data_IF_184092369159
#
_entry.id   IF_184092369159
#
_cell.length_a   1.000
_cell.length_b   1.000
_cell.length_c   1.000
_cell.angle_alpha   90.00
_cell.angle_beta   90.00
_cell.angle_gamma   90.00
#
_symmetry.space_group_name_H-M   'P 1'
#
loop_
_entity.id
_entity.type
_entity.pdbx_description
1 polymer ?
#
# COMPACT_ATOMS: atom_id res chain seq x y z
N UNK A 1 -38.60 12.69 23.80
CA UNK A 1 -37.76 12.41 23.33
C UNK A 1 -38.20 12.32 21.35
N UNK A 2 -37.56 12.83 20.53
CA UNK A 2 -38.32 13.09 19.20
C UNK A 2 -37.16 12.19 18.45
N UNK A 3 -38.00 11.22 17.57
CA UNK A 3 -37.16 10.42 16.92
C UNK A 3 -36.34 10.51 15.71
N UNK A 4 -34.91 10.13 15.75
CA UNK A 4 -34.29 10.79 15.19
C UNK A 4 -34.39 10.29 13.75
N UNK A 5 -34.64 11.08 12.43
CA UNK A 5 -35.02 10.30 11.38
C UNK A 5 -34.32 9.35 10.62
N UNK A 6 -34.75 8.09 10.20
CA UNK A 6 -33.72 7.35 9.45
C UNK A 6 -33.13 7.62 8.64
N UNK A 7 -31.57 7.43 8.86
CA UNK A 7 -30.69 8.01 7.53
C UNK A 7 -30.96 7.85 6.11
N UNK A 8 -31.71 6.60 5.55
CA UNK A 8 -32.80 6.61 4.69
C UNK A 8 -33.28 8.09 4.18
N UNK A 9 -34.06 8.09 5.32
CA UNK A 9 -34.85 9.58 4.73
C UNK A 9 -34.42 10.78 4.31
N UNK A 10 -33.00 10.75 5.18
CA UNK A 10 -32.49 12.51 5.02
C UNK A 10 -31.64 11.65 3.47
N UNK A 11 -31.26 11.00 3.06
CA UNK A 11 -30.53 10.49 1.79
C UNK A 11 -31.81 11.02 0.74
N UNK A 12 -32.74 10.30 0.63
CA UNK A 12 -33.96 10.95 -0.06
C UNK A 12 -34.49 12.55 -0.15
N UNK A 13 -34.39 12.87 0.84
CA UNK A 13 -34.64 14.37 0.83
C UNK A 13 -33.43 15.43 0.07
N UNK A 14 -32.07 14.77 0.51
CA UNK A 14 -31.20 15.81 -0.34
C UNK A 14 -31.28 15.30 -1.73
N UNK A 15 -31.70 13.88 -2.58
CA UNK A 15 -31.98 13.47 -3.86
C UNK A 15 -33.09 14.50 -4.55
N UNK A 16 -34.12 14.22 -3.50
CA UNK A 16 -35.27 15.32 -4.14
C UNK A 16 -35.10 16.60 -4.00
N UNK A 17 -34.24 17.23 -3.16
CA UNK A 17 -34.37 18.54 -3.44
C UNK A 17 -32.64 19.40 -4.13
N UNK A 18 -31.96 17.89 -4.60
CA UNK A 18 -30.85 17.99 -5.44
C UNK A 18 -31.62 18.62 -6.94
N UNK A 19 -32.30 17.53 -7.22
CA UNK A 19 -33.74 17.35 -8.39
C UNK A 19 -34.34 18.16 -8.96
N UNK A 20 -34.97 18.83 -7.60
CA UNK A 20 -35.89 19.94 -8.01
C UNK A 20 -35.08 21.36 -7.86
N UNK A 21 -34.02 21.73 -7.55
CA UNK A 21 -33.23 22.18 -8.04
C UNK A 21 -32.37 22.08 -9.57
N UNK A 22 -32.34 21.36 -9.71
CA UNK A 22 -31.85 20.96 -11.11
C UNK A 22 -32.91 21.65 -12.32
N UNK A 23 -34.25 20.53 -12.11
CA UNK A 23 -35.37 21.16 -12.83
C UNK A 23 -35.67 22.68 -12.85
N UNK A 24 -35.91 22.83 -11.57
CA UNK A 24 -35.80 24.69 -11.68
C UNK A 24 -35.33 25.87 -12.64
N UNK A 25 -33.57 25.15 -12.54
CA UNK A 25 -32.58 25.79 -13.29
C UNK A 25 -32.72 25.08 -15.04
N UNK A 26 -33.37 24.32 -14.89
CA UNK A 26 -33.85 23.53 -16.82
C UNK A 26 -35.23 24.62 -17.09
N UNK A 27 -35.70 24.69 -16.48
CA UNK A 27 -37.21 25.05 -16.59
C UNK A 27 -37.30 26.47 -16.93
N UNK A 28 -36.19 27.65 -16.13
CA UNK A 28 -35.16 28.54 -16.64
C UNK A 28 -34.90 28.88 -17.85
N UNK A 29 -34.32 27.94 -17.73
CA UNK A 29 -33.28 27.79 -19.18
C UNK A 29 -33.66 27.42 -20.30
N UNK A 30 -34.64 26.52 -20.14
CA UNK A 30 -35.64 26.35 -21.46
C UNK A 30 -36.55 27.37 -21.58
N UNK A 31 -37.35 28.29 -21.03
CA UNK A 31 -37.83 29.32 -20.76
C UNK A 31 -36.91 30.58 -21.36
N UNK A 32 -36.53 31.21 -20.69
CA UNK A 32 -35.46 32.15 -20.97
C UNK A 32 -34.76 32.06 -22.17
N UNK A 33 -33.91 30.78 -22.20
CA UNK A 33 -33.19 31.09 -23.58
C UNK A 33 -33.51 29.83 -24.99
N UNK A 34 -34.02 28.72 -24.33
CA UNK A 34 -34.26 27.89 -25.76
C UNK A 34 -35.76 28.25 -26.01
N UNK A 35 -36.61 28.26 -25.98
CA UNK A 35 -37.57 28.90 -26.62
C UNK A 35 -37.45 29.86 -27.16
N UNK A 36 -37.40 31.19 -27.24
CA UNK A 36 -36.92 32.19 -27.69
C UNK A 36 -35.68 31.82 -28.73
N UNK A 37 -34.75 31.22 -28.59
CA UNK A 37 -33.83 30.77 -29.40
C UNK A 37 -34.78 29.88 -30.55
N UNK A 38 -35.16 28.88 -30.12
CA UNK A 38 -36.11 28.15 -31.55
C UNK A 38 -37.15 29.25 -31.94
N UNK A 39 -37.78 30.00 -31.33
CA UNK A 39 -39.34 30.42 -31.89
C UNK A 39 -38.14 31.84 -33.21
N UNK A 40 -37.48 32.07 -32.65
CA UNK A 40 -36.50 33.15 -33.57
C UNK A 40 -36.04 32.57 -35.03
N UNK A 41 -35.19 31.01 -34.03
CA UNK A 41 -34.34 30.56 -35.66
C UNK A 41 -35.62 30.04 -36.69
N UNK A 42 -36.70 29.84 -36.04
CA UNK A 42 -37.78 29.60 -37.03
C UNK A 42 -38.64 30.48 -37.84
N UNK A 43 -38.59 31.15 -37.36
CA UNK A 43 -38.46 32.78 -38.09
C UNK A 43 -37.78 32.87 -39.11
N UNK A 44 -36.17 32.85 -38.76
CA UNK A 44 -35.30 33.11 -40.04
C UNK A 44 -35.47 32.16 -40.97
N UNK A 45 -35.42 30.78 -40.86
CA UNK A 45 -35.88 29.86 -41.81
C UNK A 45 -36.79 30.18 -42.84
N UNK A 46 -37.78 30.74 -42.41
CA UNK A 46 -39.56 30.89 -43.41
C UNK A 46 -39.09 32.03 -44.14
N UNK A 47 -37.74 33.30 -43.44
CA UNK A 47 -37.67 34.53 -44.35
C UNK A 47 -36.57 34.04 -45.16
N UNK A 48 -35.58 33.54 -45.08
CA UNK A 48 -34.18 33.63 -45.99
C UNK A 48 -33.61 31.37 -45.88
N UNK A 49 -34.37 30.94 -46.26
CA UNK A 49 -33.65 29.69 -46.36
C UNK A 49 -32.47 29.18 -46.14
N UNK A 50 -32.15 29.55 -47.54
CA UNK A 50 -30.41 29.29 -48.01
C UNK A 50 -29.64 29.45 -47.09
N UNK A 51 -29.56 30.94 -46.74
CA UNK A 51 -28.55 31.34 -45.92
C UNK A 51 -28.99 30.73 -44.63
N UNK A 52 -29.81 30.32 -44.12
CA UNK A 52 -29.92 29.20 -42.52
C UNK A 52 -29.39 27.94 -42.84
N UNK A 53 -29.27 27.34 -43.96
CA UNK A 53 -29.24 26.30 -44.24
C UNK A 53 -27.72 26.05 -44.37
N UNK A 54 -26.53 27.29 -44.75
CA UNK A 54 -25.33 27.67 -44.91
C UNK A 54 -24.90 27.90 -44.10
N UNK A 55 -25.23 28.92 -42.95
CA UNK A 55 -24.95 29.14 -41.74
C UNK A 55 -25.04 27.73 -40.48
N UNK A 56 -26.12 27.26 -40.74
CA UNK A 56 -26.09 25.87 -40.07
C UNK A 56 -25.14 24.91 -40.57
N UNK A 57 -24.89 24.13 -41.29
CA UNK A 57 -23.96 23.27 -42.25
C UNK A 57 -22.44 24.45 -41.37
N UNK A 58 -22.02 25.29 -41.48
CA UNK A 58 -21.09 26.50 -40.71
C UNK A 58 -20.39 26.05 -39.81
N UNK A 59 -21.64 25.97 -39.48
CA UNK A 59 -21.84 25.93 -37.34
C UNK A 59 -21.65 24.57 -37.10
N UNK A 60 -22.55 23.65 -37.70
CA UNK A 60 -22.06 21.99 -37.56
C UNK A 60 -20.35 21.82 -38.17
N UNK A 61 -19.89 22.35 -38.95
CA UNK A 61 -18.74 21.80 -39.58
C UNK A 61 -17.71 22.47 -38.95
N UNK A 62 -17.43 23.45 -37.92
CA UNK A 62 -16.99 24.19 -37.25
C UNK A 62 -17.33 23.52 -35.55
N UNK A 63 -18.04 22.73 -35.17
CA UNK A 63 -18.21 22.41 -34.01
C UNK A 63 -17.43 21.32 -34.03
N UNK A 64 -17.45 20.69 -35.61
CA UNK A 64 -16.58 19.50 -35.49
C UNK A 64 -15.19 19.57 -35.24
N UNK A 65 -14.21 20.22 -35.36
CA UNK A 65 -12.99 20.73 -34.69
C UNK A 65 -12.81 20.95 -33.32
N UNK A 66 -13.85 21.69 -32.98
CA UNK A 66 -14.29 22.07 -31.54
C UNK A 66 -13.90 20.88 -30.92
N UNK A 67 -15.08 20.08 -31.13
CA UNK A 67 -15.35 19.02 -30.75
C UNK A 67 -13.93 17.49 -30.40
N UNK A 68 -13.58 17.43 -31.77
CA UNK A 68 -12.38 16.97 -31.96
C UNK A 68 -11.41 17.38 -30.81
N UNK A 69 -11.11 18.80 -30.80
CA UNK A 69 -10.22 19.23 -29.93
C UNK A 69 -9.93 18.87 -28.04
N UNK A 70 -11.44 19.42 -27.75
CA UNK A 70 -12.20 18.87 -26.67
C UNK A 70 -11.48 17.40 -25.99
N UNK A 71 -12.08 16.55 -27.44
CA UNK A 71 -11.46 15.00 -26.94
C UNK A 71 -10.17 14.83 -26.74
N UNK A 72 -9.43 15.40 -27.71
CA UNK A 72 -7.88 15.31 -27.58
C UNK A 72 -7.51 16.23 -26.56
N UNK A 73 -7.42 16.99 -26.22
CA UNK A 73 -6.80 17.50 -24.94
C UNK A 73 -7.67 16.49 -23.66
N UNK A 74 -8.57 16.26 -23.98
CA UNK A 74 -9.35 14.88 -22.52
C UNK A 74 -7.83 14.23 -22.33
N UNK A 75 -8.23 13.68 -23.72
CA UNK A 75 -7.40 12.13 -23.93
C UNK A 75 -6.01 12.66 -23.73
N UNK A 76 -5.39 13.69 -24.00
CA UNK A 76 -3.61 13.77 -23.24
C UNK A 76 -3.65 14.17 -21.90
N UNK A 77 -4.55 14.82 -21.45
CA UNK A 77 -4.50 14.77 -20.17
C UNK A 77 -4.77 13.75 -19.73
N UNK A 78 -5.92 12.46 -19.51
CA UNK A 78 -5.92 11.08 -19.29
C UNK A 78 -4.44 10.08 -19.47
N UNK A 79 -3.89 10.50 -20.73
CA UNK A 79 -3.10 9.36 -21.10
C UNK A 79 -1.76 9.99 -20.02
N UNK A 80 -1.70 11.66 -19.61
CA UNK A 80 -0.71 12.26 -19.14
C UNK A 80 -0.59 11.27 -17.94
N UNK A 81 -2.09 11.71 -17.21
CA UNK A 81 -2.04 10.81 -16.06
C UNK A 81 -1.74 9.66 -15.46
N UNK A 82 -2.51 8.54 -16.40
CA UNK A 82 -2.15 7.11 -16.61
C UNK A 82 -0.48 7.22 -16.43
N UNK A 83 0.24 7.58 -17.11
CA UNK A 83 1.96 7.80 -17.86
C UNK A 83 2.60 8.64 -16.17
N UNK A 84 1.87 9.17 -15.51
CA UNK A 84 2.29 9.66 -14.38
C UNK A 84 2.36 8.56 -13.26
N UNK A 85 1.18 7.94 -13.33
CA UNK A 85 0.99 7.12 -12.45
C UNK A 85 1.72 5.41 -12.69
N UNK A 86 2.10 5.47 -13.66
CA UNK A 86 2.75 4.36 -14.33
C UNK A 86 4.13 4.72 -14.02
N UNK A 87 5.14 6.14 -13.98
CA UNK A 87 6.27 6.41 -13.67
C UNK A 87 6.37 6.32 -11.87
N UNK A 88 5.14 7.04 -11.13
CA UNK A 88 5.32 6.71 -9.58
C UNK A 88 5.42 4.96 -9.24
N UNK A 89 4.23 4.37 -9.99
CA UNK A 89 4.72 2.73 -9.49
C UNK A 89 6.19 2.66 -9.42
N UNK A 90 6.41 2.53 -11.21
CA UNK A 90 7.77 2.27 -11.55
C UNK A 90 8.90 2.24 -10.52
N UNK A 91 8.92 3.71 -10.16
CA UNK A 91 10.16 4.33 -9.14
C UNK A 91 10.16 3.72 -8.11
N UNK A 92 8.43 3.60 -7.02
CA UNK A 92 8.12 2.95 -5.78
C UNK A 92 9.12 1.63 -6.59
N UNK A 93 8.80 0.87 -7.15
CA UNK A 93 9.35 -0.79 -7.18
C UNK A 93 10.66 -0.41 -7.32
N UNK A 94 11.79 0.22 -7.70
CA UNK A 94 13.02 0.22 -8.34
C UNK A 94 13.64 0.95 -6.70
N UNK A 95 13.09 1.90 -6.37
CA UNK A 95 13.43 2.00 -4.54
C UNK A 95 13.37 0.73 -4.19
N UNK A 96 12.31 0.72 -4.13
CA UNK A 96 12.11 -1.08 -3.12
C UNK A 96 12.90 -2.23 -2.96
N UNK A 97 13.20 -2.70 -4.90
CA UNK A 97 14.45 -3.50 -5.35
C UNK A 97 15.61 -3.40 -4.82
N UNK A 98 16.17 -1.63 -4.55
CA UNK A 98 17.60 -1.12 -4.44
C UNK A 98 17.59 -1.49 -2.60
N UNK A 99 16.25 -0.96 -1.81
CA UNK A 99 16.27 -1.04 -0.46
C UNK A 99 16.50 -2.45 -0.29
N UNK A 100 15.54 -3.77 -0.50
CA UNK A 100 16.00 -4.79 -0.17
C UNK A 100 17.25 -5.94 -0.06
N UNK A 101 18.07 -4.99 -1.76
CA UNK A 101 18.92 -5.78 -2.07
C UNK A 101 20.42 -5.14 -1.27
N UNK A 102 20.43 -4.01 -0.64
CA UNK A 102 21.36 -3.38 -0.06
C UNK A 102 21.12 -3.77 1.78
N UNK A 103 19.91 -3.84 1.74
CA UNK A 103 19.52 -4.64 3.06
C UNK A 103 20.22 -6.74 3.48
N UNK A 104 19.86 -6.90 2.04
CA UNK A 104 20.47 -8.15 2.06
C UNK A 104 21.86 -8.12 1.69
N UNK A 105 22.57 -7.29 1.64
CA UNK A 105 24.15 -7.55 1.41
C UNK A 105 24.32 -7.16 2.79
N UNK A 106 23.80 -6.13 3.46
CA UNK A 106 24.28 -5.93 4.65
C UNK A 106 24.18 -6.77 5.62
N UNK A 107 23.02 -7.56 5.45
CA UNK A 107 22.76 -8.88 6.49
C UNK A 107 23.97 -9.94 5.91
N UNK A 108 24.30 -10.15 5.06
CA UNK A 108 25.00 -10.84 4.37
C UNK A 108 26.46 -10.69 4.86
N UNK A 109 26.49 -9.46 4.50
CA UNK A 109 28.22 -9.04 5.41
C UNK A 109 28.55 -8.79 7.03
N UNK A 110 27.05 -8.60 7.88
CA UNK A 110 26.81 -8.99 9.03
C UNK A 110 27.22 -10.19 9.70
N UNK A 111 26.48 -11.59 8.68
CA UNK A 111 26.64 -12.92 9.11
C UNK A 111 28.23 -13.44 8.59
N UNK A 112 28.86 -12.76 7.91
CA UNK A 112 30.18 -13.43 7.39
C UNK A 112 31.67 -12.75 8.49
N UNK A 113 31.27 -11.07 8.70
CA UNK A 113 31.61 -11.04 9.89
C UNK A 113 31.68 -11.66 11.19
N UNK A 114 30.45 -11.62 11.44
CA UNK A 114 29.92 -13.03 13.07
C UNK A 114 31.01 -13.95 12.54
N UNK A 115 30.56 -14.69 11.55
CA UNK A 115 31.07 -15.69 11.20
C UNK A 115 32.81 -16.29 10.85
N UNK A 116 33.27 -14.46 10.51
CA UNK A 116 35.02 -14.58 10.77
C UNK A 116 35.30 -14.16 11.93
N UNK A 117 34.32 -13.71 12.79
CA UNK A 117 34.58 -13.50 14.21
C UNK A 117 34.75 -14.61 15.31
N UNK A 118 33.87 -15.59 14.86
CA UNK A 118 33.73 -16.90 15.69
C UNK A 118 34.70 -17.89 15.08
N UNK A 119 34.94 -18.16 14.07
CA UNK A 119 35.98 -19.17 13.55
C UNK A 119 37.56 -18.58 13.86
N UNK A 120 37.59 -17.20 14.18
CA UNK A 120 38.98 -16.26 14.95
C UNK A 120 39.03 -16.48 16.17
N UNK A 121 37.61 -16.51 16.98
CA UNK A 121 37.70 -16.99 18.51
C UNK A 121 37.89 -18.30 18.94
N UNK A 122 37.44 -18.97 18.11
CA UNK A 122 37.45 -20.32 17.81
C UNK A 122 38.76 -20.93 17.65
N UNK A 123 39.77 -20.61 16.83
CA UNK A 123 41.09 -20.75 16.38
C UNK A 123 42.02 -19.91 17.43
N UNK A 124 41.64 -18.55 17.84
CA UNK A 124 42.34 -18.33 18.99
C UNK A 124 42.24 -19.14 20.27
N UNK A 125 41.54 -19.43 20.45
CA UNK A 125 40.68 -20.69 21.87
C UNK A 125 41.79 -21.90 21.48
N UNK A 126 41.71 -22.59 20.53
CA UNK A 126 42.20 -23.76 20.38
C UNK A 126 43.91 -23.46 20.37
N UNK A 127 44.41 -22.59 19.75
CA UNK A 127 45.56 -22.30 19.92
C UNK A 127 46.11 -21.70 21.43
N UNK A 128 45.19 -21.12 22.41
CA UNK A 128 45.87 -21.27 23.49
C UNK A 128 45.87 -22.47 24.37
N UNK A 129 45.35 -22.98 24.07
CA UNK A 129 44.58 -24.63 24.57
C UNK A 129 45.72 -25.60 24.40
N UNK A 130 45.89 -25.49 23.01
CA UNK A 130 47.43 -26.06 22.55
C UNK A 130 48.75 -26.15 22.93
N UNK A 131 48.76 -24.35 23.20
CA UNK A 131 50.26 -23.58 23.87
C UNK A 131 50.19 -23.84 25.20
N UNK A 132 49.11 -24.06 25.51
CA UNK A 132 49.35 -25.02 27.53
C UNK A 132 49.34 -26.42 27.61
N UNK A 133 48.78 -27.14 26.50
CA UNK A 133 48.92 -28.39 26.46
C UNK A 133 50.90 -28.34 26.16
N UNK A 134 51.40 -27.92 25.38
CA UNK A 134 52.53 -28.10 24.67
C UNK A 134 53.47 -28.30 25.68
N UNK A 135 53.18 -26.71 26.91
CA UNK A 135 54.15 -26.16 27.93
C UNK A 135 54.43 -26.92 29.20
N UNK A 136 52.90 -28.31 29.26
CA UNK A 136 52.85 -28.57 30.47
C UNK A 136 53.11 -30.24 30.14
N UNK A 137 53.07 -30.57 28.89
CA UNK A 137 53.42 -31.98 28.55
C UNK A 137 54.33 -32.69 27.40
N UNK A 138 55.23 -31.60 26.80
CA UNK A 138 55.90 -31.55 25.19
C UNK A 138 55.26 -32.01 24.23
N UNK A 139 55.78 -32.52 23.50
CA UNK A 139 55.09 -33.16 22.29
C UNK A 139 54.38 -34.39 22.37
N UNK A 140 54.21 -34.47 22.94
CA UNK A 140 52.99 -36.20 23.57
C UNK A 140 51.67 -35.19 23.75
N UNK A 141 51.80 -33.95 24.04
CA UNK A 141 50.47 -33.35 24.30
C UNK A 141 49.60 -33.04 23.36
N UNK A 142 50.31 -32.82 22.11
CA UNK A 142 50.05 -32.55 20.42
C UNK A 142 48.93 -34.38 20.53
N UNK A 143 49.43 -35.31 19.74
CA UNK A 143 48.86 -36.33 19.90
C UNK A 143 47.73 -36.58 20.56
N UNK A 144 48.15 -36.38 21.80
CA UNK A 144 46.67 -36.60 22.99
C UNK A 144 45.30 -35.93 22.64
N UNK A 145 46.12 -34.29 22.41
CA UNK A 145 44.93 -33.57 22.34
C UNK A 145 44.21 -33.57 20.93
N UNK A 146 44.61 -33.79 19.80
CA UNK A 146 44.37 -34.09 18.30
C UNK A 146 43.04 -35.36 18.83
N UNK A 147 43.16 -36.29 19.18
CA UNK A 147 42.20 -37.15 19.41
C UNK A 147 41.46 -36.93 20.12
N UNK A 148 41.43 -36.56 21.27
CA UNK A 148 40.54 -36.00 22.15
C UNK A 148 39.20 -34.99 21.21
N UNK A 149 39.78 -33.84 20.76
CA UNK A 149 39.71 -32.88 20.08
C UNK A 149 38.67 -33.31 18.93
N UNK A 150 38.98 -34.33 17.91
CA UNK A 150 38.51 -35.05 16.73
C UNK A 150 37.47 -35.77 17.43
N UNK A 151 37.25 -36.75 18.47
CA UNK A 151 36.29 -37.34 19.49
C UNK A 151 35.31 -36.26 20.33
N UNK A 152 35.54 -35.36 20.07
CA UNK A 152 34.60 -34.40 20.61
C UNK A 152 33.46 -33.44 19.45
N UNK A 153 34.23 -33.88 18.23
CA UNK A 153 34.03 -33.09 16.97
C UNK A 153 33.16 -34.01 16.29
N UNK A 154 33.08 -35.10 16.20
CA UNK A 154 32.88 -36.41 15.20
C UNK A 154 31.43 -36.98 16.29
N UNK A 155 30.81 -36.34 16.78
CA UNK A 155 29.03 -36.39 17.54
C UNK A 155 28.49 -35.98 16.30
N UNK A 156 28.99 -35.14 15.51
CA UNK A 156 28.14 -34.44 14.35
C UNK A 156 27.89 -35.53 13.33
N UNK A 157 28.16 -36.83 13.33
CA UNK A 157 27.96 -37.72 12.15
C UNK A 157 26.23 -38.38 12.85
N UNK A 158 25.67 -37.64 12.32
CA UNK A 158 23.97 -38.01 12.53
C UNK A 158 24.28 -39.45 12.79
N UNK A 159 23.01 -39.26 13.92
CA UNK A 159 22.93 -40.68 14.30
C UNK A 159 22.19 -41.34 13.91
N UNK A 160 23.31 -42.48 12.80
CA UNK A 160 22.92 -43.32 12.14
C UNK A 160 21.06 -43.81 12.22
N UNK A 161 20.30 -43.36 11.50
CA UNK A 161 18.72 -44.06 11.86
C UNK A 161 18.75 -45.24 11.59
N UNK A 162 18.20 -45.45 12.82
CA UNK A 162 18.69 -47.31 13.06
C UNK A 162 17.96 -47.64 11.56
N UNK A 163 18.57 -48.44 11.03
CA UNK A 163 18.41 -49.27 9.73
C UNK A 163 17.72 -49.93 9.65
N UNK A 164 15.91 -49.53 9.86
CA UNK A 164 14.87 -50.27 10.19
C UNK A 164 15.10 -51.69 9.32
N UNK A 165 15.87 -52.50 9.24
CA UNK A 165 15.99 -53.45 8.60
C UNK A 165 15.81 -54.98 9.49
N UNK A 166 14.56 -55.80 9.65
CA UNK A 166 14.41 -57.11 10.29
C UNK A 166 13.45 -57.10 11.83
N UNK A 167 12.69 -56.38 11.64
CA UNK A 167 11.71 -57.31 12.16
C UNK A 167 11.11 -58.22 11.82
N UNK A 168 12.14 -59.29 12.33
CA UNK A 168 11.76 -61.00 11.97
C UNK A 168 10.71 -60.92 13.03
N UNK A 169 9.54 -61.32 12.74
CA UNK A 169 8.36 -61.93 13.29
C UNK A 169 8.29 -62.75 14.05
N UNK A 170 9.00 -62.95 15.59
CA UNK A 170 9.40 -64.37 16.05
C UNK A 170 8.22 -64.74 16.75
N UNK A 171 7.60 -65.53 16.21
CA UNK A 171 6.31 -65.86 17.18
C UNK A 171 6.28 -66.84 18.04
N UNK A 172 6.67 -65.78 19.39
CA UNK A 172 6.70 -66.95 20.65
C UNK A 172 5.29 -66.81 21.38
N UNK A 173 5.00 -68.32 21.22
CA UNK A 173 3.64 -68.69 21.57
C UNK A 173 3.17 -68.00 23.27
N UNK A 174 1.96 -67.58 23.31
CA UNK A 174 1.34 -67.55 24.53
C UNK A 174 1.78 -67.94 25.71
N UNK A 175 2.36 -68.03 27.08
CA UNK A 175 2.69 -68.46 28.05
C UNK A 175 1.42 -67.84 28.93
N UNK A 176 0.24 -67.32 28.92
CA UNK A 176 -0.50 -67.02 29.92
C UNK A 176 0.03 -67.44 31.46
N UNK A 177 0.32 -66.38 31.77
CA UNK A 177 0.75 -66.71 33.26
C UNK A 177 -0.38 -65.16 34.09
N UNK A 178 -1.37 -65.17 34.74
CA UNK A 178 -1.75 -64.43 35.41
C UNK A 178 -1.44 -63.39 36.39
N UNK A 179 -2.10 -62.42 37.02
CA UNK A 179 -2.48 -61.60 38.39
C UNK A 179 -1.25 -60.62 39.09
N UNK A 180 -1.54 -60.15 39.61
CA UNK A 180 -2.66 -59.00 40.21
C UNK A 180 -2.54 -58.00 40.01
N UNK A 181 -4.00 -57.16 39.86
CA UNK A 181 -4.12 -55.66 40.06
C UNK A 181 -3.77 -54.89 41.34
N UNK A 182 -3.39 -53.97 41.43
CA UNK A 182 -3.13 -53.26 42.19
C UNK A 182 -3.05 -51.50 41.96
N UNK A 183 -3.94 -50.95 41.93
CA UNK A 183 -4.95 -50.33 42.73
C UNK A 183 -4.17 -49.67 43.65
N UNK A 184 -4.32 -48.05 43.46
CA UNK A 184 -4.45 -47.20 44.47
C UNK A 184 -3.12 -45.87 43.65
N UNK A 185 -4.02 -44.82 43.20
CA UNK A 185 -4.17 -43.52 43.79
C UNK A 185 -3.81 -42.43 44.38
N UNK A 186 -3.81 -41.42 44.00
CA UNK A 186 -4.08 -39.97 44.45
C UNK A 186 -2.88 -39.18 44.62
N UNK A 187 -2.70 -38.41 43.74
CA UNK A 187 -2.43 -36.44 44.56
C UNK A 187 -2.35 -36.04 42.76
N UNK A 188 -3.08 -35.10 42.53
CA UNK A 188 -3.80 -34.00 43.14
C UNK A 188 -2.28 -32.74 43.43
N UNK A 189 -1.82 -31.96 42.38
CA UNK A 189 -1.46 -31.00 42.81
C UNK A 189 -2.02 -30.15 41.61
N UNK A 190 -2.75 -28.78 42.41
CA UNK A 190 -3.24 -27.70 41.94
C UNK A 190 -1.87 -26.32 41.55
N UNK A 191 -2.53 -25.90 40.79
CA UNK A 191 -2.55 -24.33 40.51
C UNK A 191 -0.97 -23.75 40.95
N UNK A 192 -1.22 -23.04 39.44
CA UNK A 192 -1.15 -21.33 39.87
C UNK A 192 -0.89 -20.88 38.44
N UNK A 193 -1.67 -19.42 37.83
CA UNK A 193 -2.17 -18.62 38.03
C UNK A 193 -0.96 -17.42 37.54
N UNK A 194 -1.84 -16.28 36.62
CA UNK A 194 -0.68 -15.50 36.25
C UNK A 194 -1.66 -15.30 34.37
N UNK A 195 -3.19 -14.44 34.38
CA UNK A 195 -2.83 -13.04 35.35
C UNK A 195 -2.29 -12.16 35.05
N UNK A 196 -1.74 -11.41 34.03
CA UNK A 196 -1.55 -10.06 34.54
C UNK A 196 -1.33 -9.81 32.40
N UNK A 197 -2.69 -9.00 31.74
CA UNK A 197 -2.53 -7.37 31.89
C UNK A 197 -2.01 -6.26 30.87
N UNK A 198 -2.75 -5.77 30.65
CA UNK A 198 -2.39 -4.48 29.41
C UNK A 198 -3.15 -5.17 28.25
N UNK A 199 -4.07 -4.37 27.67
CA UNK A 199 -4.32 -3.12 28.06
C UNK A 199 -4.14 -2.05 26.97
N UNK A 200 -4.69 -1.95 25.95
CA UNK A 200 -4.41 -0.60 24.98
C UNK A 200 -5.87 -0.69 24.44
N UNK A 201 -6.74 -0.08 25.27
CA UNK A 201 -7.93 0.52 24.54
C UNK A 201 -6.89 2.10 23.75
N UNK A 202 -6.53 2.11 22.81
CA UNK A 202 -6.48 3.25 22.24
C UNK A 202 -7.94 3.97 21.16
N UNK A 203 -8.78 4.80 22.32
CA UNK A 203 -9.01 5.86 21.65
C UNK A 203 -10.27 5.94 20.54
N UNK A 204 -11.21 5.74 19.91
CA UNK A 204 -12.05 6.71 19.87
C UNK A 204 -11.09 8.00 19.76
N UNK A 205 -11.02 8.32 18.32
CA UNK A 205 -10.65 9.24 17.15
C UNK A 205 -12.04 9.62 16.57
N UNK A 206 -13.35 9.96 17.46
CA UNK A 206 -13.81 11.61 17.80
C UNK A 206 -13.89 12.05 16.46
N UNK A 207 -14.66 11.64 15.49
CA UNK A 207 -15.36 12.79 14.64
C UNK A 207 -14.90 13.86 14.74
N UNK A 208 -14.49 14.71 13.84
CA UNK A 208 -14.43 15.93 13.62
C UNK A 208 -15.60 16.22 12.18
N UNK A 209 -16.53 16.11 12.74
CA UNK A 209 -17.36 16.90 12.14
C UNK A 209 -17.29 18.11 11.55
N UNK A 210 -16.05 18.16 10.14
CA UNK A 210 -16.04 19.38 9.35
C UNK A 210 -17.50 20.47 9.11
N UNK A 211 -17.60 21.37 9.84
CA UNK A 211 -18.79 22.18 9.78
C UNK A 211 -17.80 23.04 8.51
N UNK A 212 -18.57 22.55 6.94
CA UNK A 212 -18.42 23.68 5.80
C UNK A 212 -19.08 24.80 5.92
N UNK A 213 -18.21 25.80 6.91
CA UNK A 213 -19.27 26.73 6.89
C UNK A 213 -19.08 27.57 5.61
N UNK A 214 -20.41 27.47 4.77
CA UNK A 214 -21.00 28.02 3.59
C UNK A 214 -20.99 29.66 3.35
N UNK A 215 -19.98 30.70 4.66
CA UNK A 215 -20.25 31.82 4.17
C UNK A 215 -19.29 32.60 4.14
N UNK A 216 -18.79 32.66 2.93
CA UNK A 216 -18.22 33.92 2.37
C UNK A 216 -17.29 33.65 0.73
N UNK A 217 -19.23 33.73 -0.18
CA UNK A 217 -19.54 34.27 -1.32
C UNK A 217 -19.46 35.83 -1.58
N UNK A 218 -18.26 36.85 -0.67
CA UNK A 218 -18.77 37.88 -0.85
C UNK A 218 -17.12 38.48 -1.01
N UNK A 219 -16.71 39.47 -1.95
CA UNK A 219 -15.78 40.28 -2.35
C UNK A 219 -14.46 39.61 -2.67
N UNK A 220 -14.56 40.11 -3.89
CA UNK A 220 -13.29 40.47 -5.22
C UNK A 220 -13.80 40.92 -6.44
N UNK A 221 -14.72 41.49 -6.68
CA UNK A 221 -14.71 42.26 -8.10
C UNK A 221 -13.70 43.30 -7.97
N UNK A 222 -12.03 42.73 -7.81
CA UNK A 222 -11.19 43.70 -8.10
C UNK A 222 -9.82 43.07 -9.26
N UNK A 223 -10.24 42.92 -9.97
CA UNK A 223 -9.44 42.76 -11.34
C UNK A 223 -9.66 42.82 -12.29
N UNK A 224 -10.33 44.29 -12.58
CA UNK A 224 -10.36 44.76 -14.10
C UNK A 224 -9.80 46.49 -14.21
N UNK A 225 -8.81 46.64 -13.59
CA UNK A 225 -7.48 47.98 -14.45
C UNK A 225 -6.17 47.61 -13.88
N UNK A 226 -5.69 47.15 -15.03
CA UNK A 226 -4.21 46.94 -15.69
C UNK A 226 -3.84 46.85 -16.84
N UNK A 227 -4.73 47.21 -18.09
CA UNK A 227 -4.64 47.59 -19.24
C UNK A 227 -5.09 48.45 -20.51
N UNK A 228 -3.83 49.36 -19.94
CA UNK A 228 -4.08 50.71 -20.55
C UNK A 228 -2.37 51.39 -20.29
N UNK A 229 -1.79 50.91 -20.67
CA UNK A 229 -1.04 51.76 -20.80
C UNK A 229 0.68 50.84 -21.62
N UNK A 230 0.34 50.10 -23.13
CA UNK A 230 0.96 49.41 -23.45
C UNK A 230 1.23 49.79 -25.14
N UNK A 231 0.63 51.70 -25.12
CA UNK A 231 0.84 52.06 -26.68
C UNK A 231 1.37 53.08 -27.12
N UNK A 232 2.08 53.38 -26.16
CA UNK A 232 2.80 54.91 -25.96
C UNK A 232 4.02 54.83 -26.60
N UNK A 233 5.00 53.61 -26.74
CA UNK A 233 6.54 53.38 -26.87
C UNK A 233 7.21 52.69 -28.63
N UNK A 234 5.59 53.46 -29.42
CA UNK A 234 6.13 53.40 -30.58
C UNK A 234 5.83 54.65 -31.52
N UNK A 235 6.62 55.57 -31.28
CA UNK A 235 6.23 56.78 -32.18
C UNK A 235 7.95 57.90 -31.48
N UNK A 236 8.96 56.83 -31.35
CA UNK A 236 10.20 57.95 -31.51
C UNK A 236 11.28 57.15 -32.37
N UNK A 237 11.26 57.04 -33.46
CA UNK A 237 11.99 56.38 -34.05
C UNK A 237 11.99 56.71 -35.64
N UNK A 238 11.30 58.10 -35.90
CA UNK A 238 12.10 58.76 -37.43
C UNK A 238 11.99 60.49 -37.07
N UNK A 239 13.72 60.45 -36.89
CA UNK A 239 13.94 61.25 -37.93
C UNK A 239 15.34 61.46 -37.68
#
# INVERSE_FOLDING_TARGET
>A
MPDSPVPQEQLSSYFARSASSVHGYADRFEQDYARPAIDTSNAFFIEHPIFSVFLFSFVVLSLLPIGLFIVFCACAILTFTILAICFIISSSVIVGLFALFFLTCSLLLILCFSLFLTAALFLAYISYRLFISVRTKGMKGVYGWGSETISYLWPLRIPALPSRSNVRPTNKPMSRRAQPISSGSDDITSGRRGESSHGHDSSLSSDGAILVDENDTESSDHFRSAESDVTSEVKKEED
#
